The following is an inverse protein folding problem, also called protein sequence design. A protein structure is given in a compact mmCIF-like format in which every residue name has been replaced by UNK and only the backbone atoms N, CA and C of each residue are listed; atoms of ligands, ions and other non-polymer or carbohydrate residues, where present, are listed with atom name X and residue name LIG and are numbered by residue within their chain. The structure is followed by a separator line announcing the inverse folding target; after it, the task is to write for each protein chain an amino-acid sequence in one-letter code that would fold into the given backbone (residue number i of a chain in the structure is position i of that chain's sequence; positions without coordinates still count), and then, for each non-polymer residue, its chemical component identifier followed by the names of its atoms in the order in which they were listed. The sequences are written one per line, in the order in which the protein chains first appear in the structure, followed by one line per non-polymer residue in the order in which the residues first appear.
data_IF_745319433910
#
_entry.id   IF_745319433910
#
_cell.length_a   1.000
_cell.length_b   1.000
_cell.length_c   1.000
_cell.angle_alpha   90.00
_cell.angle_beta   90.00
_cell.angle_gamma   90.00
#
_symmetry.space_group_name_H-M   'P 1'
#
loop_
_entity.id
_entity.type
_entity.pdbx_description
1 polymer ?
#
# COMPACT_ATOMS: atom_id res chain seq x y z
N UNK A 1 -39.77 9.33 37.80
CA UNK A 1 -38.82 8.53 37.07
C UNK A 1 -38.74 8.18 35.45
N UNK A 2 -39.45 9.03 34.79
CA UNK A 2 -39.45 8.63 33.13
C UNK A 2 -38.55 10.07 32.15
N UNK A 3 -38.39 11.00 33.08
CA UNK A 3 -37.30 12.30 32.12
C UNK A 3 -35.45 11.88 31.72
N UNK A 4 -35.25 11.33 32.67
CA UNK A 4 -33.69 10.31 32.32
C UNK A 4 -33.55 9.52 31.57
N UNK A 5 -34.50 9.13 30.87
CA UNK A 5 -33.71 7.89 30.21
C UNK A 5 -34.18 8.75 28.32
N UNK A 6 -34.32 9.51 28.45
CA UNK A 6 -34.69 10.61 27.22
C UNK A 6 -33.34 11.21 26.90
N UNK A 7 -32.47 12.02 27.59
CA UNK A 7 -31.17 12.44 27.40
C UNK A 7 -29.69 11.15 27.31
N UNK A 8 -30.01 10.18 27.87
CA UNK A 8 -29.06 8.76 27.61
C UNK A 8 -28.97 8.49 26.40
N UNK A 9 -30.22 8.35 25.64
CA UNK A 9 -30.26 7.83 24.52
C UNK A 9 -29.37 9.18 23.28
N UNK A 10 -29.29 10.24 23.41
CA UNK A 10 -28.81 11.50 22.61
C UNK A 10 -27.66 11.30 22.75
N UNK A 11 -27.05 10.75 23.90
CA UNK A 11 -25.94 11.53 24.13
C UNK A 11 -25.11 10.12 23.43
N UNK A 12 -25.30 9.19 23.18
CA UNK A 12 -24.79 8.13 23.10
C UNK A 12 -25.37 7.75 21.21
N UNK A 13 -25.84 8.20 20.54
CA UNK A 13 -26.06 8.37 19.27
C UNK A 13 -24.83 9.36 18.56
N UNK A 14 -24.41 10.60 19.57
CA UNK A 14 -23.40 11.57 18.97
C UNK A 14 -21.74 10.73 19.20
N UNK A 15 -21.51 9.95 19.34
CA UNK A 15 -20.47 9.33 19.45
C UNK A 15 -19.68 8.36 18.90
N UNK A 16 -20.72 7.85 17.78
CA UNK A 16 -20.17 6.49 16.37
C UNK A 16 -20.60 7.34 15.18
N UNK A 17 -20.23 8.76 14.93
CA UNK A 17 -20.30 9.53 14.05
C UNK A 17 -18.89 10.31 14.13
N UNK A 18 -17.87 9.63 13.88
CA UNK A 18 -16.23 10.17 13.61
C UNK A 18 -15.11 8.97 13.77
N UNK A 19 -15.19 8.19 12.48
CA UNK A 19 -13.77 7.81 11.74
C UNK A 19 -13.99 6.85 11.16
N UNK A 20 -14.10 7.47 9.72
CA UNK A 20 -14.46 6.63 8.44
C UNK A 20 -14.52 7.47 7.06
N UNK A 21 -14.92 8.61 7.14
CA UNK A 21 -14.96 9.52 6.33
C UNK A 21 -13.65 10.20 6.10
N UNK A 22 -12.83 9.85 4.82
CA UNK A 22 -11.69 10.10 4.63
C UNK A 22 -10.68 9.56 4.30
N UNK A 23 -10.60 8.42 4.24
CA UNK A 23 -9.31 7.01 4.29
C UNK A 23 -9.28 7.07 2.50
N UNK A 24 -10.27 7.15 2.01
CA UNK A 24 -10.72 7.17 0.22
C UNK A 24 -10.64 8.09 -0.76
N UNK A 25 -10.99 8.92 -0.17
CA UNK A 25 -10.74 10.47 -0.79
C UNK A 25 -9.25 10.64 -1.78
N UNK A 26 -8.29 10.72 -0.83
CA UNK A 26 -7.01 11.04 -1.04
C UNK A 26 -6.57 9.71 -2.17
N UNK A 27 -7.26 8.79 -2.01
CA UNK A 27 -7.11 8.07 -3.57
C UNK A 27 -7.70 8.55 -4.42
N UNK A 28 -8.65 9.53 -5.03
CA UNK A 28 -8.83 9.80 -6.10
C UNK A 28 -8.43 10.83 -7.16
N UNK A 29 -7.01 11.10 -6.56
CA UNK A 29 -6.86 11.92 -8.17
C UNK A 29 -5.84 11.10 -8.57
N UNK A 30 -5.75 9.89 -8.78
CA UNK A 30 -4.53 9.00 -9.20
C UNK A 30 -4.90 8.51 -10.26
N UNK A 31 -4.98 9.61 -11.33
CA UNK A 31 -4.04 9.80 -12.87
C UNK A 31 -3.03 10.61 -12.43
N UNK A 32 -2.23 10.74 -11.96
CA UNK A 32 -1.26 11.27 -11.21
C UNK A 32 -0.28 11.54 -12.97
N UNK A 33 -0.77 11.98 -13.82
CA UNK A 33 0.33 12.75 -15.11
C UNK A 33 1.67 13.29 -14.80
N UNK A 34 2.66 13.41 -15.27
CA UNK A 34 3.65 14.13 -15.34
C UNK A 34 2.83 15.99 -15.65
N UNK A 35 3.89 16.69 -15.40
CA UNK A 35 3.75 17.88 -15.55
C UNK A 35 2.78 18.70 -17.26
N UNK A 36 3.19 17.57 -18.26
CA UNK A 36 3.14 17.40 -19.29
C UNK A 36 1.75 16.87 -19.83
N UNK A 37 1.24 16.30 -18.88
CA UNK A 37 -0.27 15.39 -18.95
C UNK A 37 0.20 13.93 -19.44
N UNK A 38 0.87 12.81 -19.45
CA UNK A 38 1.12 11.77 -19.68
C UNK A 38 1.40 11.33 -18.54
N UNK A 39 0.55 9.65 -18.61
CA UNK A 39 0.29 9.12 -17.54
C UNK A 39 1.78 8.76 -16.84
N UNK A 40 2.29 8.21 -15.79
CA UNK A 40 3.28 8.14 -15.07
C UNK A 40 3.15 6.77 -14.11
N UNK A 41 4.11 6.06 -14.12
CA UNK A 41 4.18 4.79 -13.64
C UNK A 41 4.42 5.03 -12.06
N UNK A 42 3.63 4.71 -11.58
CA UNK A 42 3.81 4.59 -9.79
C UNK A 42 3.36 3.78 -8.99
N UNK A 43 4.43 3.71 -7.97
CA UNK A 43 3.81 3.27 -6.65
C UNK A 43 4.36 3.81 -5.67
N UNK A 44 4.59 3.32 -4.45
CA UNK A 44 5.22 4.41 -2.90
C UNK A 44 6.42 3.98 -2.72
N UNK A 45 7.81 4.67 -2.95
CA UNK A 45 8.71 5.00 -2.67
C UNK A 45 9.29 3.85 -1.83
N UNK A 46 8.62 4.05 -0.58
CA UNK A 46 9.13 3.02 0.48
C UNK A 46 8.13 2.51 1.63
N UNK A 47 8.37 1.36 1.88
CA UNK A 47 7.32 0.79 3.57
C UNK A 47 8.09 0.31 4.20
N UNK A 48 7.73 0.53 5.90
CA UNK A 48 8.65 -0.50 6.73
C UNK A 48 8.09 -1.17 7.36
N UNK A 49 8.41 -2.76 7.77
CA UNK A 49 7.40 -4.30 7.59
C UNK A 49 7.76 -4.36 9.81
N UNK A 50 7.64 -4.43 10.29
CA UNK A 50 7.63 -5.36 11.89
C UNK A 50 8.50 -6.68 11.44
N UNK A 51 9.31 -7.18 12.53
CA UNK A 51 10.20 -8.35 12.31
C UNK A 51 8.75 -9.69 11.81
N UNK A 52 7.62 -9.88 12.21
CA UNK A 52 6.94 -10.27 12.46
C UNK A 52 6.37 -11.08 10.53
N UNK A 53 6.01 -12.00 10.47
CA UNK A 53 5.89 -12.71 8.88
C UNK A 53 4.19 -11.72 8.81
N UNK A 54 4.10 -11.06 7.64
CA UNK A 54 3.05 -10.21 7.07
C UNK A 54 2.85 -10.44 5.72
N UNK A 55 1.55 -9.87 5.22
CA UNK A 55 0.80 -9.34 3.69
C UNK A 55 0.56 -8.46 3.62
N UNK A 56 1.31 -8.00 2.40
CA UNK A 56 1.05 -6.39 2.46
C UNK A 56 0.50 -5.86 0.84
N UNK A 57 -0.80 -5.29 0.81
CA UNK A 57 -1.48 -4.77 -0.06
C UNK A 57 -0.61 -3.41 -0.47
N UNK A 58 0.01 -3.13 -1.83
CA UNK A 58 0.76 -2.04 -1.97
C UNK A 58 -0.08 -1.74 -3.66
N UNK A 59 -0.12 -0.44 -4.03
CA UNK A 59 -0.95 -0.03 -5.24
C UNK A 59 -0.48 0.55 -6.26
N UNK A 60 -0.63 -0.41 -7.46
CA UNK A 60 0.02 0.10 -8.21
C UNK A 60 -0.88 0.93 -9.23
N UNK A 61 -0.59 2.30 -9.60
CA UNK A 61 -1.13 3.39 -9.84
C UNK A 61 -0.52 3.04 -11.73
N UNK A 62 -1.07 2.43 -12.31
CA UNK A 62 -0.67 2.59 -14.27
C UNK A 62 -1.78 1.76 -14.63
N UNK A 63 -2.45 2.63 -15.89
CA UNK A 63 -3.36 2.05 -16.28
C UNK A 63 -3.23 0.96 -17.45
N UNK A 64 -2.19 1.32 -17.81
CA UNK A 64 -1.50 0.36 -18.78
C UNK A 64 -0.23 -1.05 -18.39
N UNK A 65 -0.10 -1.81 -19.26
CA UNK A 65 0.84 -2.86 -18.95
C UNK A 65 2.04 -2.69 -18.04
N UNK A 66 2.13 -3.91 -16.66
CA UNK A 66 3.17 -3.85 -15.67
C UNK A 66 3.88 -4.76 -15.91
N UNK A 67 5.16 -4.70 -15.10
CA UNK A 67 5.62 -5.81 -14.60
C UNK A 67 6.66 -5.91 -13.16
N UNK A 68 6.91 -6.63 -12.03
CA UNK A 68 7.71 -6.20 -10.82
C UNK A 68 8.28 -7.35 -10.78
N UNK A 69 9.67 -7.11 -10.25
CA UNK A 69 10.73 -8.10 -9.60
C UNK A 69 11.45 -7.19 -8.86
N UNK A 70 12.20 -8.28 -8.13
CA UNK A 70 13.00 -7.74 -6.78
C UNK A 70 14.61 -7.69 -7.80
N UNK A 71 15.52 -6.19 -7.21
CA UNK A 71 16.01 -5.57 -8.13
C UNK A 71 17.45 -6.98 -8.12
N UNK A 72 17.29 -7.50 -6.67
CA UNK A 72 18.27 -8.50 -6.18
C UNK A 72 17.66 -9.85 -5.49
N UNK A 73 17.99 -10.85 -6.04
CA UNK A 73 16.93 -12.01 -5.48
C UNK A 73 17.11 -11.80 -3.60
N UNK A 74 15.72 -12.10 -3.15
CA UNK A 74 15.77 -12.50 -1.72
C UNK A 74 14.86 -14.05 -1.47
N UNK A 75 15.23 -14.22 -0.32
CA UNK A 75 14.66 -15.64 0.25
C UNK A 75 14.14 -15.06 1.53
N UNK A 76 13.85 -13.91 1.89
CA UNK A 76 12.27 -13.62 3.10
C UNK A 76 11.50 -13.25 2.42
N UNK A 77 11.17 -12.65 1.12
CA UNK A 77 9.70 -11.99 0.72
C UNK A 77 9.57 -12.62 -0.51
N UNK A 78 8.39 -12.24 -0.72
CA UNK A 78 7.79 -12.99 -2.00
C UNK A 78 6.58 -11.68 -3.12
N UNK A 79 6.43 -11.78 -4.29
CA UNK A 79 5.42 -11.25 -5.12
C UNK A 79 4.25 -12.49 -5.47
N UNK A 80 3.26 -11.87 -5.15
CA UNK A 80 2.17 -12.60 -5.65
C UNK A 80 1.61 -12.77 -6.82
N UNK A 81 1.86 -12.43 -7.35
CA UNK A 81 2.29 -11.82 -8.96
C UNK A 81 3.73 -11.06 -9.17
N UNK A 82 4.18 -11.51 -10.74
CA UNK A 82 4.98 -10.41 -11.08
C UNK A 82 4.49 -9.50 -12.36
N UNK A 83 3.67 -9.46 -12.83
CA UNK A 83 2.83 -8.51 -14.05
C UNK A 83 1.52 -8.31 -13.70
N UNK A 84 0.97 -7.48 -14.41
CA UNK A 84 -0.23 -6.94 -14.40
C UNK A 84 -0.98 -6.07 -15.22
N UNK A 85 -1.86 -5.46 -15.01
CA UNK A 85 -2.45 -4.61 -16.54
C UNK A 85 -3.69 -3.28 -15.01
N UNK A 86 -3.50 -2.38 -15.39
CA UNK A 86 -4.47 -1.33 -14.76
C UNK A 86 -4.29 -1.09 -13.44
N UNK A 87 -4.91 -0.27 -12.86
CA UNK A 87 -4.50 0.54 -11.67
C UNK A 87 -5.09 -0.68 -10.61
N UNK A 88 -4.63 -1.81 -9.18
CA UNK A 88 -4.66 -2.70 -9.32
C UNK A 88 -3.62 -2.86 -7.51
N UNK A 89 -3.90 -3.56 -7.07
CA UNK A 89 -3.15 -4.30 -5.99
C UNK A 89 -1.96 -5.75 -6.34
N UNK A 90 -0.77 -5.19 -5.69
CA UNK A 90 0.21 -6.14 -5.95
C UNK A 90 0.94 -6.43 -4.80
N UNK A 91 0.49 -8.00 -3.88
CA UNK A 91 0.74 -8.51 -2.53
C UNK A 91 2.30 -8.74 -2.20
N UNK A 92 3.05 -8.17 -1.42
CA UNK A 92 3.91 -8.29 -0.80
C UNK A 92 3.92 -9.40 0.52
N UNK A 93 4.48 -10.50 0.71
CA UNK A 93 4.77 -11.75 1.66
C UNK A 93 6.12 -11.70 1.99
N UNK A 94 6.30 -11.70 3.47
CA UNK A 94 7.45 -11.44 4.13
C UNK A 94 7.14 -12.69 5.15
N UNK A 95 8.74 -13.10 5.35
CA UNK A 95 8.63 -14.22 6.34
C UNK A 95 9.34 -13.22 7.58
N UNK A 96 8.91 -14.00 8.77
CA UNK A 96 9.95 -13.52 10.02
C UNK A 96 11.01 -13.26 9.92
N UNK A 97 11.78 -12.14 10.85
CA UNK A 97 12.99 -11.65 10.59
C UNK A 97 13.52 -11.66 12.51
N UNK A 98 13.97 -13.06 12.93
CA UNK A 98 14.70 -12.77 13.82
C UNK A 98 16.37 -12.69 14.01
N UNK A 99 16.49 -11.70 12.89
CA UNK A 99 17.92 -11.22 12.62
C UNK A 99 17.45 -9.56 12.72
N UNK A 100 19.16 -9.25 12.17
CA UNK A 100 19.40 -8.04 12.20
C UNK A 100 17.72 -7.45 11.09
N UNK A 101 18.08 -5.86 10.96
CA UNK A 101 17.49 -5.34 10.20
C UNK A 101 17.55 -5.66 8.56
N UNK A 102 16.72 -5.75 7.50
CA UNK A 102 16.95 -6.12 6.18
C UNK A 102 16.10 -5.16 5.11
N UNK A 103 16.63 -5.32 4.02
CA UNK A 103 15.96 -4.61 3.23
C UNK A 103 15.99 -4.97 1.67
N UNK A 104 15.09 -5.14 0.71
CA UNK A 104 14.87 -5.76 -0.37
C UNK A 104 14.18 -3.90 -1.46
N UNK A 105 15.00 -4.50 -2.58
CA UNK A 105 14.05 -3.36 -3.55
C UNK A 105 13.31 -4.14 -4.72
N UNK A 106 12.17 -3.29 -4.81
CA UNK A 106 11.42 -3.98 -6.36
C UNK A 106 11.34 -2.84 -6.62
N UNK A 107 11.49 -3.41 -8.47
CA UNK A 107 11.70 -2.58 -9.23
C UNK A 107 10.10 -2.66 -10.38
N UNK A 108 9.59 -1.73 -10.27
CA UNK A 108 7.86 -1.68 -11.25
C UNK A 108 8.36 -1.22 -12.56
N UNK A 109 8.27 -1.87 -13.76
CA UNK A 109 8.47 -1.72 -15.29
C UNK A 109 7.25 -1.51 -16.19
N UNK A 110 6.74 -0.45 -16.50
CA UNK A 110 5.55 0.11 -17.04
C UNK A 110 5.58 -0.02 -18.50
N UNK A 111 4.80 -1.24 -19.68
CA UNK A 111 5.00 -0.73 -21.04
C UNK A 111 5.51 0.55 -21.44
N UNK A 112 5.00 1.79 -21.00
CA UNK A 112 5.50 2.93 -21.72
C UNK A 112 7.06 3.23 -21.41
N UNK A 113 8.08 1.98 -20.76
CA UNK A 113 9.51 2.44 -20.27
C UNK A 113 9.85 2.88 -19.08
N UNK A 114 8.79 3.30 -18.55
CA UNK A 114 8.89 3.89 -17.13
C UNK A 114 9.39 3.34 -16.31
N UNK A 115 10.10 3.36 -15.26
CA UNK A 115 10.27 2.61 -14.09
C UNK A 115 10.18 3.37 -12.46
N UNK A 116 9.90 2.51 -11.57
CA UNK A 116 9.97 3.10 -10.34
C UNK A 116 10.36 2.09 -9.34
N UNK A 117 11.33 2.58 -8.41
CA UNK A 117 11.67 1.10 -7.48
C UNK A 117 11.08 1.82 -6.25
N UNK A 118 10.94 0.61 -5.31
CA UNK A 118 10.35 0.76 -4.42
C UNK A 118 11.18 0.05 -3.06
N UNK A 119 11.43 0.57 -1.98
CA UNK A 119 12.39 -0.07 -0.48
C UNK A 119 11.65 -0.88 0.02
N UNK A 120 12.08 -1.61 0.71
CA UNK A 120 11.15 -2.05 1.39
C UNK A 120 12.09 -3.08 3.12
N UNK A 121 11.79 -2.27 4.18
CA UNK A 121 12.58 -2.27 5.00
C UNK A 121 11.86 -3.07 6.23
N UNK A 122 12.58 -4.79 6.55
CA UNK A 122 12.00 -5.01 7.90
C UNK A 122 12.41 -5.16 8.93
N UNK A 123 12.27 -4.65 9.95
CA UNK A 123 12.93 -4.42 11.62
C UNK A 123 13.54 -5.99 12.35
N UNK A 124 14.57 -5.91 12.46
CA UNK A 124 15.00 -7.36 13.75
C UNK A 124 14.39 -7.22 15.12
N UNK A 125 14.34 -8.49 15.35
CA UNK A 125 13.92 -8.94 16.25
C UNK A 125 14.54 -9.15 17.85
#
# INVERSE_FOLDING_TARGET
MKKLIKYLMVFVLLMSVSCSKDYVEEYSSIYRTDKDGNEVCRMFTSYDFGSSTDTHAMVIYYSGKWSVDFVDPVGWAYLDRTSGEGVTFLHVGLLENDGAERMAVIRLTCDNGETADITITQSGK
#
